data_IF_713414296119
#
_entry.id   IF_713414296119
#
_cell.length_a   1.000
_cell.length_b   1.000
_cell.length_c   1.000
_cell.angle_alpha   90.00
_cell.angle_beta   90.00
_cell.angle_gamma   90.00
#
_symmetry.space_group_name_H-M   'P 1'
#
loop_
_entity.id
_entity.type
_entity.pdbx_description
1 polymer ?
#
# COMPACT_ATOMS: atom_id res chain seq x y z
N UNK A 1 -18.85 -14.84 4.07
CA UNK A 1 -17.74 -13.88 3.99
C UNK A 1 -17.65 -12.38 5.32
N UNK A 2 -16.25 -11.92 5.55
CA UNK A 2 -16.50 -10.26 6.23
C UNK A 2 -16.21 -8.55 5.68
N UNK A 3 -16.56 -8.22 5.22
CA UNK A 3 -16.18 -6.58 4.72
C UNK A 3 -15.95 -5.36 5.85
N UNK A 4 -15.15 -4.92 5.50
CA UNK A 4 -14.66 -3.82 6.70
C UNK A 4 -14.96 -2.19 5.77
N UNK A 5 -15.58 -1.54 5.59
CA UNK A 5 -15.96 -0.65 5.64
C UNK A 5 -14.97 0.68 5.56
N UNK A 6 -14.16 1.17 4.91
CA UNK A 6 -13.21 2.26 4.94
C UNK A 6 -13.71 3.36 4.52
N UNK A 7 -13.43 4.63 5.01
CA UNK A 7 -12.79 5.95 4.28
C UNK A 7 -11.50 6.61 4.34
N UNK A 8 -11.08 6.49 3.64
CA UNK A 8 -9.83 7.84 3.31
C UNK A 8 -9.84 8.74 2.40
N UNK A 9 -9.51 10.15 3.50
CA UNK A 9 -8.73 11.19 2.92
C UNK A 9 -7.44 10.92 2.82
N UNK A 10 -6.67 11.14 1.50
CA UNK A 10 -5.75 11.78 1.42
C UNK A 10 -5.58 13.24 0.76
N UNK A 11 -4.41 13.91 1.52
CA UNK A 11 -3.99 14.82 1.19
C UNK A 11 -2.39 14.83 0.72
N UNK A 12 -2.05 15.78 0.04
CA UNK A 12 -0.79 15.72 -0.47
C UNK A 12 -0.12 14.86 -1.18
N UNK A 13 -1.30 14.05 -2.30
CA UNK A 13 -0.88 13.42 -3.25
C UNK A 13 0.14 13.89 -3.82
N UNK A 14 1.20 12.89 -4.27
CA UNK A 14 2.34 13.25 -5.37
C UNK A 14 2.85 12.25 -6.16
N UNK A 15 2.25 12.15 -7.12
CA UNK A 15 2.37 10.86 -8.70
C UNK A 15 3.62 11.06 -9.07
N UNK A 16 4.94 10.39 -9.31
CA UNK A 16 5.28 10.77 -9.93
C UNK A 16 5.93 9.62 -11.07
N UNK A 17 5.86 9.62 -12.56
CA UNK A 17 6.40 8.85 -13.10
C UNK A 17 7.57 9.07 -13.16
N UNK A 18 8.58 7.44 -12.98
CA UNK A 18 10.15 7.46 -13.42
C UNK A 18 10.07 5.99 -12.75
N UNK A 19 10.94 5.02 -13.04
CA UNK A 19 11.76 4.27 -12.64
C UNK A 19 12.16 4.50 -11.56
N UNK A 20 11.73 4.24 -10.03
CA UNK A 20 11.78 4.28 -8.68
C UNK A 20 12.24 2.69 -8.59
N UNK A 21 13.28 2.62 -7.47
CA UNK A 21 14.17 1.34 -6.60
C UNK A 21 13.74 1.21 -5.63
N UNK A 22 12.89 0.34 -5.66
CA UNK A 22 12.79 -0.26 -4.17
C UNK A 22 13.39 -0.95 -3.56
N UNK A 23 13.59 -0.76 -2.35
CA UNK A 23 14.91 -1.66 -1.37
C UNK A 23 13.64 -2.46 -0.58
N UNK A 24 14.12 -3.54 -0.51
CA UNK A 24 13.36 -4.46 0.59
C UNK A 24 14.02 -4.43 2.30
N UNK A 25 13.50 -4.05 2.98
CA UNK A 25 14.45 -3.69 4.04
C UNK A 25 14.69 -5.46 4.87
N UNK A 26 15.12 -5.49 6.01
CA UNK A 26 15.60 -6.83 7.16
C UNK A 26 14.79 -7.68 7.75
N UNK A 27 13.34 -7.29 7.65
CA UNK A 27 12.00 -7.55 8.15
C UNK A 27 12.03 -9.10 7.71
N UNK A 28 11.32 -10.19 8.31
CA UNK A 28 10.91 -10.94 8.21
C UNK A 28 9.63 -11.46 6.88
N UNK A 29 8.66 -10.32 6.70
CA UNK A 29 7.95 -10.14 5.68
C UNK A 29 8.47 -10.29 4.59
N UNK A 30 9.90 -9.29 4.29
CA UNK A 30 10.83 -9.05 3.15
C UNK A 30 11.29 -10.14 2.64
N UNK A 31 11.43 -11.21 3.22
CA UNK A 31 11.73 -12.65 2.29
C UNK A 31 10.60 -13.08 1.78
N UNK A 32 8.98 -13.16 1.92
CA UNK A 32 8.09 -13.38 1.56
C UNK A 32 7.76 -12.55 0.38
N UNK A 33 7.76 -10.91 0.38
CA UNK A 33 7.59 -10.34 -0.63
C UNK A 33 8.93 -10.46 -1.88
N UNK A 34 10.12 -11.05 -0.84
CA UNK A 34 11.20 -11.43 -2.37
C UNK A 34 11.08 -12.81 -2.61
N UNK A 35 10.15 -13.85 -1.94
CA UNK A 35 9.99 -14.64 -3.07
C UNK A 35 8.60 -14.72 -4.33
N UNK A 36 7.85 -13.60 -3.64
CA UNK A 36 6.87 -13.24 -4.92
C UNK A 36 7.47 -12.30 -5.71
N UNK A 37 8.89 -12.07 -6.17
CA UNK A 37 9.24 -11.78 -7.02
C UNK A 37 9.49 -9.99 -7.17
N UNK A 38 9.69 -9.59 -5.86
CA UNK A 38 9.87 -8.30 -5.40
C UNK A 38 11.36 -7.99 -5.06
N UNK A 39 12.10 -6.89 -5.04
CA UNK A 39 11.75 -5.87 -5.97
C UNK A 39 11.63 -5.73 -7.98
N UNK A 40 10.50 -6.09 -7.73
CA UNK A 40 10.41 -5.59 -9.45
C UNK A 40 10.61 -3.31 -9.85
N UNK A 41 10.39 -3.15 -10.99
CA UNK A 41 11.11 -1.44 -11.15
C UNK A 41 9.46 -1.22 -11.21
N UNK A 42 9.39 -0.37 -10.03
CA UNK A 42 8.21 0.48 -10.25
C UNK A 42 8.13 1.82 -11.21
N UNK A 43 7.59 1.72 -12.21
CA UNK A 43 7.26 2.51 -12.69
C UNK A 43 6.51 3.69 -12.64
N UNK A 44 5.31 3.53 -11.54
CA UNK A 44 5.00 4.35 -11.15
C UNK A 44 5.41 4.62 -9.75
N UNK A 45 5.54 5.97 -9.13
CA UNK A 45 5.33 6.28 -7.45
C UNK A 45 4.36 6.88 -6.76
N UNK A 46 3.78 6.84 -6.45
CA UNK A 46 2.71 7.92 -5.15
C UNK A 46 2.50 8.00 -3.97
N UNK A 47 2.64 8.87 -3.18
CA UNK A 47 3.48 9.36 -1.59
C UNK A 47 1.97 10.54 -1.45
N UNK A 48 1.56 10.21 -0.82
CA UNK A 48 0.29 11.16 -0.02
C UNK A 48 1.18 11.63 1.60
N UNK A 49 0.90 12.92 1.64
CA UNK A 49 2.08 14.05 2.84
C UNK A 49 1.00 13.31 3.87
N UNK A 50 -0.18 13.49 4.02
CA UNK A 50 -1.34 12.90 5.30
C UNK A 50 -2.12 11.99 4.25
N UNK A 51 -2.43 10.86 5.62
CA UNK A 51 -3.80 10.24 4.93
C UNK A 51 -4.40 9.85 6.22
N UNK A 52 -5.61 10.22 6.11
CA UNK A 52 -7.06 10.21 7.47
C UNK A 52 -7.86 8.59 6.88
N UNK A 53 -7.70 7.80 8.16
CA UNK A 53 -8.44 6.52 7.53
C UNK A 53 -9.49 6.15 8.89
N UNK A 54 -11.08 6.01 8.50
CA UNK A 54 -11.59 5.65 9.39
C UNK A 54 -12.09 4.53 8.42
N UNK A 55 -11.91 3.44 9.56
CA UNK A 55 -12.23 1.85 9.47
C UNK A 55 -13.93 1.66 10.33
N UNK A 56 -14.73 1.49 9.46
CA UNK A 56 -15.98 1.42 9.83
C UNK A 56 -16.21 -0.36 10.21
N UNK A 57 -17.25 -0.79 11.16
CA UNK A 57 -17.19 -1.75 12.14
C UNK A 57 -16.85 -2.93 10.60
N UNK A 58 -16.54 -4.29 11.30
CA UNK A 58 -16.89 -5.68 9.75
C UNK A 58 -18.35 -5.89 10.24
N UNK A 59 -18.90 -5.89 8.86
CA UNK A 59 -20.47 -6.34 8.44
C UNK A 59 -20.39 -7.91 7.68
N UNK A 60 -20.72 -8.50 8.08
CA UNK A 60 -21.17 -10.16 7.15
C UNK A 60 -21.32 -9.32 5.95
N UNK A 61 -20.72 -10.14 4.89
CA UNK A 61 -21.33 -10.29 3.93
C UNK A 61 -21.59 -11.76 3.37
N UNK A 62 -22.61 -12.31 2.83
CA UNK A 62 -23.23 -13.48 2.98
C UNK A 62 -22.73 -13.91 1.20
#
# INVERSE_FOLDING_TARGET
>A
TRETGFEHTLDGVRTRLGGVHIRLGDHPYSKELAALGLPKRAILSSSAANVQMTFGDAQEIS
#
